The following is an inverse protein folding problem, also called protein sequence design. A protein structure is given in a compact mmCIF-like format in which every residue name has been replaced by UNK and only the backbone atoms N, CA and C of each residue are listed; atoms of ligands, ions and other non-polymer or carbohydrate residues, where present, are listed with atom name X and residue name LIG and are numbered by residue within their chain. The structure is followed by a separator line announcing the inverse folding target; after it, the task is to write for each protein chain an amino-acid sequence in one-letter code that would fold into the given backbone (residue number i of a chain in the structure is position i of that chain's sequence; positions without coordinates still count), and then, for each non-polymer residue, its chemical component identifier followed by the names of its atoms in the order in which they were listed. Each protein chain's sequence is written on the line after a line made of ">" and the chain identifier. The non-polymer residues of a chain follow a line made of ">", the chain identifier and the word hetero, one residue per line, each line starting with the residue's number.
data_IF_161702767577
#
_entry.id   IF_161702767577
#
_cell.length_a   1.000
_cell.length_b   1.000
_cell.length_c   1.000
_cell.angle_alpha   90.00
_cell.angle_beta   90.00
_cell.angle_gamma   90.00
#
_symmetry.space_group_name_H-M   'P 1'
#
loop_
_entity.id
_entity.type
_entity.pdbx_description
1 polymer ?
#
# COMPACT_ATOMS: atom_id res chain seq x y z
N UNK A 1 -6.27 -3.08 23.31
CA UNK A 1 -6.76 -2.56 22.97
C UNK A 1 -7.08 -3.34 21.35
N UNK A 2 -7.77 -3.97 20.62
CA UNK A 2 -7.68 -4.34 19.58
C UNK A 2 -8.12 -3.39 18.98
N UNK A 3 -6.69 -3.07 17.83
CA UNK A 3 -7.37 -2.12 16.72
C UNK A 3 -8.48 -2.69 15.68
N UNK A 4 -9.08 -1.92 15.07
CA UNK A 4 -10.46 -2.49 14.21
C UNK A 4 -9.78 -3.01 12.62
N UNK A 5 -10.38 -4.21 12.72
CA UNK A 5 -9.57 -4.80 11.62
C UNK A 5 -10.72 -4.42 10.39
N UNK A 6 -9.22 -4.01 9.39
CA UNK A 6 -9.39 -3.38 7.89
C UNK A 6 -10.47 -4.43 7.58
N UNK A 7 -11.74 -3.77 6.81
CA UNK A 7 -12.89 -4.65 6.04
C UNK A 7 -12.21 -5.38 4.74
N UNK A 8 -13.14 -6.49 4.03
CA UNK A 8 -12.20 -6.67 2.21
C UNK A 8 -12.25 -5.43 1.81
N UNK A 9 -13.35 -4.50 1.58
CA UNK A 9 -13.89 -3.42 0.76
C UNK A 9 -12.24 -2.51 1.05
N UNK A 10 -11.61 -2.32 2.44
CA UNK A 10 -10.34 -1.30 2.45
C UNK A 10 -9.10 -2.07 2.20
N UNK A 11 -9.57 -3.67 2.33
CA UNK A 11 -8.15 -3.89 2.04
C UNK A 11 -8.34 -4.04 0.24
N UNK A 12 -9.49 -4.07 -0.52
CA UNK A 12 -9.30 -3.70 -1.97
C UNK A 12 -8.62 -2.39 -2.27
N UNK A 13 -9.50 -1.21 -1.87
CA UNK A 13 -8.45 -0.12 -2.11
C UNK A 13 -7.79 0.22 -2.05
N UNK A 14 -6.82 -0.54 -1.04
CA UNK A 14 -5.28 -0.16 -0.69
C UNK A 14 -4.62 -1.50 -1.69
N UNK A 15 -4.86 -2.13 -2.40
CA UNK A 15 -4.63 -2.89 -3.58
C UNK A 15 -4.65 -2.30 -4.72
N UNK A 16 -6.10 -1.62 -4.93
CA UNK A 16 -6.42 -0.36 -6.26
C UNK A 16 -5.17 0.67 -6.16
N UNK A 17 -4.55 1.32 -4.87
CA UNK A 17 -3.73 2.41 -4.86
C UNK A 17 -2.44 1.90 -5.05
N UNK A 18 -2.27 0.18 -4.27
CA UNK A 18 -0.81 0.04 -4.64
C UNK A 18 -0.38 -0.68 -6.11
N UNK A 19 -1.77 -1.22 -7.03
CA UNK A 19 -1.34 -1.42 -8.28
C UNK A 19 -1.35 0.04 -9.12
N UNK A 20 -2.14 0.91 -8.87
CA UNK A 20 -1.99 2.53 -9.82
C UNK A 20 -0.47 2.52 -9.73
N UNK A 21 0.49 2.65 -9.13
CA UNK A 21 1.62 3.24 -8.60
C UNK A 21 1.69 4.51 -7.34
N UNK A 22 0.65 4.55 -7.16
CA UNK A 22 0.91 5.36 -4.90
C UNK A 22 1.59 5.35 -4.67
N UNK A 23 2.42 6.12 -4.13
CA UNK A 23 3.71 6.24 -3.14
C UNK A 23 2.96 5.11 -1.92
N UNK A 24 3.75 4.60 -1.20
CA UNK A 24 3.38 3.69 -0.27
C UNK A 24 3.15 4.30 0.59
N UNK A 25 3.98 5.40 1.56
CA UNK A 25 3.55 6.44 2.68
C UNK A 25 2.13 7.37 2.37
N UNK A 26 1.67 7.62 1.04
CA UNK A 26 0.74 8.37 0.18
C UNK A 26 -0.68 7.22 0.90
N UNK A 27 -0.43 6.10 0.47
CA UNK A 27 -1.24 4.72 0.73
C UNK A 27 -1.86 4.51 2.05
N UNK A 28 -0.43 4.52 2.87
CA UNK A 28 -0.69 4.10 4.34
C UNK A 28 -0.79 5.45 5.06
N UNK A 29 -0.75 6.76 5.12
CA UNK A 29 -1.47 7.89 5.30
C UNK A 29 -2.93 7.91 5.10
N UNK A 30 -3.32 7.52 3.91
CA UNK A 30 -4.84 7.51 2.64
C UNK A 30 -5.51 6.38 3.88
N UNK A 31 -5.10 5.22 4.55
CA UNK A 31 -5.76 3.82 4.48
C UNK A 31 -5.53 4.19 6.18
N UNK A 32 -4.54 4.92 6.69
CA UNK A 32 -4.35 5.42 8.35
C UNK A 32 -3.79 3.47 8.81
N UNK A 33 -2.83 3.01 7.52
CA UNK A 33 -2.44 1.49 8.16
C UNK A 33 -0.85 1.86 7.93
N UNK A 34 -0.15 0.98 8.38
CA UNK A 34 1.91 0.82 8.42
C UNK A 34 1.97 0.86 7.10
N UNK A 35 2.93 2.01 6.73
CA UNK A 35 3.57 1.63 5.23
C UNK A 35 3.98 0.34 4.85
N UNK A 36 4.43 -0.50 5.43
CA UNK A 36 4.70 -1.76 4.70
C UNK A 36 3.62 -2.92 4.55
N UNK A 37 2.74 -2.12 5.47
CA UNK A 37 0.93 -2.96 5.02
C UNK A 37 0.42 -3.08 3.48
N UNK A 38 0.70 -1.96 2.45
CA UNK A 38 0.42 -2.33 0.93
C UNK A 38 1.00 -3.26 0.40
N UNK A 39 2.66 -3.76 0.76
CA UNK A 39 3.22 -4.23 0.33
C UNK A 39 2.86 -6.14 0.82
N UNK A 40 2.75 -6.15 2.19
CA UNK A 40 1.76 -7.34 2.81
C UNK A 40 1.05 -7.82 2.20
N UNK A 41 0.40 -7.05 2.29
CA UNK A 41 -1.11 -7.58 1.85
C UNK A 41 -1.10 -7.49 -0.33
N UNK A 42 -0.40 -7.12 -1.09
CA UNK A 42 0.12 -7.46 -2.26
C UNK A 42 0.41 -8.40 -2.40
N UNK A 43 1.35 -9.25 -1.12
CA UNK A 43 2.02 -10.53 -1.70
C UNK A 43 0.63 -11.52 -1.07
N UNK A 44 0.67 -11.21 -0.25
CA UNK A 44 -0.45 -12.21 0.01
C UNK A 44 -1.43 -12.48 -0.40
N UNK A 45 -1.87 -11.80 -1.87
CA UNK A 45 -2.95 -11.42 -2.47
C UNK A 45 -2.42 -11.95 -4.12
N UNK A 46 -1.05 -12.40 -4.01
CA UNK A 46 -0.22 -12.97 -5.59
C UNK A 46 0.04 -11.77 -6.48
N UNK A 47 -0.10 -10.61 -5.99
CA UNK A 47 -0.07 -9.06 -6.79
C UNK A 47 2.13 -9.14 -6.76
N UNK A 48 2.39 -8.91 -7.91
CA UNK A 48 4.00 -8.12 -8.20
C UNK A 48 3.76 -7.46 -7.47
N UNK A 49 5.17 -7.69 -6.74
CA UNK A 49 5.83 -6.93 -6.01
C UNK A 49 6.56 -5.81 -7.19
N UNK A 50 6.55 -4.01 -6.40
CA UNK A 50 6.43 -3.26 -7.42
C UNK A 50 8.41 -3.16 -7.29
N UNK A 51 8.62 -2.59 -8.46
CA UNK A 51 10.63 -2.70 -8.70
C UNK A 51 11.38 -2.09 -8.10
N UNK A 52 12.14 -2.20 -8.08
CA UNK A 52 12.88 -0.64 -7.05
C UNK A 52 13.04 0.71 -7.84
N UNK A 53 13.22 0.57 -9.13
CA UNK A 53 12.64 1.85 -9.90
C UNK A 53 10.86 2.33 -9.47
N UNK A 54 9.67 1.72 -9.48
CA UNK A 54 8.52 2.04 -9.05
C UNK A 54 8.47 2.50 -7.62
N UNK A 55 9.46 1.76 -6.63
CA UNK A 55 9.73 2.52 -5.01
C UNK A 55 10.37 3.56 -4.88
N UNK A 56 11.27 3.79 -5.99
CA UNK A 56 12.27 5.43 -6.06
C UNK A 56 11.13 6.20 -6.66
N UNK A 57 10.40 6.34 -7.68
CA UNK A 57 9.90 7.36 -8.26
C UNK A 57 8.86 7.88 -6.73
N UNK A 58 8.44 6.64 -5.87
CA UNK A 58 7.47 6.74 -5.08
C UNK A 58 8.40 7.90 -3.70
N UNK A 59 9.57 7.66 -3.91
CA UNK A 59 10.33 8.51 -2.95
C UNK A 59 10.29 9.78 -3.29
N UNK A 60 10.55 10.32 -4.57
CA UNK A 60 10.53 11.40 -5.09
C UNK A 60 9.53 12.66 -5.00
N UNK A 61 7.90 11.88 -5.25
CA UNK A 61 7.00 12.28 -5.23
C UNK A 61 6.49 12.90 -3.56
N UNK A 62 7.13 12.16 -2.64
CA UNK A 62 6.53 12.67 -1.51
C UNK A 62 8.14 14.10 -0.83
N UNK A 63 9.08 14.67 -1.79
CA UNK A 63 9.32 15.77 -1.09
C UNK A 63 8.84 17.11 -1.69
#
# INVERSE_FOLDING_TARGET
>A
MSAPRLTEEQKRAILHDYLSGLPLRAIAARHKVDTSYPVILAKRRGKPLRSARQIAVSREAAS
#
